data_IF_902348739936
#
_entry.id   IF_902348739936
#
_cell.length_a   1.000
_cell.length_b   1.000
_cell.length_c   1.000
_cell.angle_alpha   90.00
_cell.angle_beta   90.00
_cell.angle_gamma   90.00
#
_symmetry.space_group_name_H-M   'P 1'
#
loop_
_entity.id
_entity.type
_entity.pdbx_description
1 polymer ?
#
# COMPACT_ATOMS: atom_id res chain seq x y z
N UNK A 1 14.15 -7.90 -5.62
CA UNK A 1 12.77 -8.74 -5.22
C UNK A 1 12.57 -10.10 -5.45
N UNK A 2 11.81 -10.69 -5.19
CA UNK A 2 11.33 -11.90 -6.04
C UNK A 2 9.97 -12.05 -6.17
N UNK A 3 9.89 -11.66 -7.71
CA UNK A 3 8.20 -11.43 -8.08
C UNK A 3 7.28 -12.35 -7.30
N UNK A 4 6.23 -11.87 -6.50
CA UNK A 4 5.58 -13.80 -6.46
C UNK A 4 4.31 -13.14 -7.08
N UNK A 5 3.75 -14.12 -8.44
CA UNK A 5 3.41 -14.16 -9.06
C UNK A 5 1.59 -14.31 -9.05
N UNK A 6 1.30 -15.06 -7.53
CA UNK A 6 0.08 -15.62 -7.11
C UNK A 6 -0.44 -13.98 -6.20
N UNK A 7 0.17 -13.27 -5.34
CA UNK A 7 -0.30 -12.02 -5.10
C UNK A 7 -0.23 -10.83 -6.02
N UNK A 8 0.98 -10.68 -7.14
CA UNK A 8 0.40 -9.69 -8.22
C UNK A 8 -0.47 -10.23 -9.09
N UNK A 9 -0.98 -11.60 -9.13
CA UNK A 9 -2.10 -11.70 -10.34
C UNK A 9 -3.64 -11.69 -9.56
N UNK A 10 -3.05 -11.99 -7.97
CA UNK A 10 -4.33 -11.63 -7.59
C UNK A 10 -5.03 -10.67 -7.53
N UNK A 11 -3.89 -9.03 -7.32
CA UNK A 11 -4.43 -7.85 -7.07
C UNK A 11 -4.62 -7.32 -8.62
N UNK A 12 -4.33 -7.74 -10.09
CA UNK A 12 -4.18 -7.50 -11.16
C UNK A 12 -6.02 -8.08 -11.25
N UNK A 13 -6.12 -9.11 -11.06
CA UNK A 13 -7.26 -9.65 -11.35
C UNK A 13 -8.42 -8.87 -10.41
N UNK A 14 -7.84 -8.28 -9.60
CA UNK A 14 -9.07 -7.09 -8.45
C UNK A 14 -9.21 -5.87 -9.16
N UNK A 15 -8.47 -5.67 -9.83
CA UNK A 15 -8.45 -4.10 -11.03
C UNK A 15 -8.87 -4.63 -11.95
N UNK A 16 -9.19 -5.48 -12.68
CA UNK A 16 -9.87 -6.17 -13.87
C UNK A 16 -11.38 -5.93 -13.43
N UNK A 17 -11.57 -6.57 -12.48
CA UNK A 17 -12.86 -6.53 -12.15
C UNK A 17 -13.29 -4.91 -11.12
N UNK A 18 -12.40 -4.06 -10.91
CA UNK A 18 -12.62 -3.32 -10.38
C UNK A 18 -13.29 -1.91 -11.63
N UNK A 19 -12.13 -2.27 -12.66
CA UNK A 19 -12.20 -1.49 -14.09
C UNK A 19 -13.59 -1.59 -14.56
N UNK A 20 -14.20 -3.45 -14.77
CA UNK A 20 -15.65 -3.18 -15.04
C UNK A 20 -16.75 -2.74 -14.02
N UNK A 21 -16.28 -2.39 -12.89
CA UNK A 21 -17.41 -2.03 -12.15
C UNK A 21 -17.66 -0.74 -11.76
N UNK A 22 -16.45 0.05 -12.03
CA UNK A 22 -16.47 1.49 -11.51
C UNK A 22 -16.49 2.22 -13.52
N UNK A 23 -17.05 0.98 -14.24
CA UNK A 23 -17.28 2.02 -15.41
C UNK A 23 -16.12 2.61 -16.27
N UNK A 24 -14.89 2.13 -15.83
CA UNK A 24 -13.90 3.48 -16.06
C UNK A 24 -13.24 2.21 -17.87
N UNK A 25 -13.52 1.63 -17.97
CA UNK A 25 -13.26 0.19 -18.77
C UNK A 25 -14.76 -0.67 -19.41
N UNK A 26 -14.65 -0.98 -20.57
CA UNK A 26 -15.45 -1.92 -20.49
C UNK A 26 -14.84 -3.29 -20.42
N UNK A 27 -15.13 -4.37 -20.73
CA UNK A 27 -14.58 -5.81 -20.04
C UNK A 27 -13.67 -6.20 -21.68
N UNK A 28 -13.89 -5.75 -22.77
CA UNK A 28 -12.49 -6.32 -23.27
C UNK A 28 -11.62 -5.40 -23.41
N UNK A 29 -12.03 -4.14 -23.56
CA UNK A 29 -10.27 -3.08 -23.03
C UNK A 29 -10.24 -3.37 -21.51
N UNK A 30 -10.66 -3.63 -20.59
CA UNK A 30 -10.02 -4.01 -19.26
C UNK A 30 -9.30 -5.60 -19.19
N UNK A 31 -9.43 -6.37 -20.05
CA UNK A 31 -8.64 -7.52 -20.16
C UNK A 31 -7.50 -6.92 -21.05
N UNK A 32 -7.70 -5.88 -22.23
CA UNK A 32 -6.17 -6.02 -22.71
C UNK A 32 -5.33 -4.99 -21.87
N UNK A 33 -5.65 -4.26 -21.05
CA UNK A 33 -5.09 -3.66 -19.99
C UNK A 33 -4.35 -4.26 -19.28
N UNK A 34 -5.17 -4.97 -18.62
CA UNK A 34 -4.69 -6.07 -17.52
C UNK A 34 -3.43 -7.04 -18.41
N UNK A 35 -3.78 -7.87 -19.69
CA UNK A 35 -2.61 -8.39 -20.43
C UNK A 35 -1.57 -7.77 -20.42
N UNK A 36 -1.74 -6.37 -21.17
CA UNK A 36 -0.50 -5.55 -20.85
C UNK A 36 0.68 -5.00 -19.45
N UNK A 37 -0.66 -4.68 -18.49
CA UNK A 37 0.06 -4.88 -17.23
C UNK A 37 0.80 -5.92 -16.69
N UNK A 38 0.51 -7.34 -16.91
CA UNK A 38 1.21 -8.27 -16.10
C UNK A 38 2.61 -8.77 -16.68
N UNK A 39 3.14 -7.85 -17.86
CA UNK A 39 4.55 -8.14 -18.05
C UNK A 39 5.13 -7.03 -17.19
N UNK A 40 4.63 -6.03 -17.52
CA UNK A 40 4.91 -4.65 -16.84
C UNK A 40 5.10 -5.12 -14.84
N UNK A 41 4.61 -5.38 -14.56
CA UNK A 41 4.24 -5.40 -13.24
C UNK A 41 5.49 -6.97 -12.76
N UNK A 42 5.87 -7.76 -13.65
CA UNK A 42 6.68 -8.84 -13.12
C UNK A 42 8.03 -7.69 -13.58
N UNK A 43 8.54 -6.59 -14.13
CA UNK A 43 9.55 -6.18 -14.74
C UNK A 43 9.31 -5.02 -13.35
N UNK A 44 8.43 -4.17 -13.38
CA UNK A 44 8.73 -3.78 -11.84
C UNK A 44 9.09 -4.24 -10.79
N UNK A 45 8.58 -5.14 -10.40
CA UNK A 45 8.97 -5.91 -9.40
C UNK A 45 10.14 -6.59 -9.20
N UNK A 46 11.21 -7.26 -10.24
CA UNK A 46 12.32 -7.53 -10.36
C UNK A 46 13.31 -6.40 -10.81
N UNK A 47 13.07 -4.87 -10.87
CA UNK A 47 13.76 -3.45 -10.32
C UNK A 47 13.97 -3.77 -8.97
N UNK A 48 13.32 -4.22 -8.31
CA UNK A 48 13.58 -3.68 -6.62
C UNK A 48 14.48 -4.65 -6.14
N UNK A 49 15.52 -4.10 -6.02
CA UNK A 49 16.80 -4.53 -5.49
C UNK A 49 17.03 -4.10 -3.79
N UNK A 50 17.78 -5.06 -2.87
CA UNK A 50 18.05 -5.15 -1.23
C UNK A 50 16.95 -4.96 -0.69
N UNK A 51 15.54 -5.40 -1.22
CA UNK A 51 14.66 -5.58 -0.78
C UNK A 51 14.50 -7.08 -0.13
N UNK A 52 14.05 -7.68 0.92
CA UNK A 52 13.86 -8.91 0.90
C UNK A 52 12.46 -9.57 1.13
N UNK A 53 12.48 -10.48 -0.21
CA UNK A 53 11.14 -11.30 0.39
C UNK A 53 10.68 -11.74 1.57
N UNK A 54 11.49 -11.67 2.73
CA UNK A 54 11.29 -12.10 3.86
C UNK A 54 10.81 -11.08 4.70
N UNK A 55 11.11 -9.43 3.95
CA UNK A 55 10.49 -8.08 5.23
C UNK A 55 9.28 -8.60 5.04
N UNK A 56 9.04 -8.50 6.34
CA UNK A 56 7.05 -7.97 6.71
C UNK A 56 6.22 -7.28 6.01
N UNK A 57 6.83 -6.22 5.41
CA UNK A 57 5.72 -5.42 4.36
C UNK A 57 6.54 -5.34 2.88
N UNK A 58 7.35 -7.05 2.51
CA UNK A 58 6.90 -7.06 1.25
C UNK A 58 5.85 -7.03 0.20
N UNK A 59 4.61 -7.82 0.85
CA UNK A 59 3.91 -7.55 -0.07
C UNK A 59 2.97 -6.78 -0.45
N UNK A 60 2.91 -5.61 0.14
CA UNK A 60 2.96 -4.36 0.16
C UNK A 60 3.16 -4.15 -1.56
N UNK A 61 4.85 -4.65 -1.78
CA UNK A 61 5.20 -3.93 -3.62
C UNK A 61 4.48 -4.76 -4.65
N UNK A 62 4.15 -5.98 -3.93
CA UNK A 62 3.24 -6.93 -4.99
C UNK A 62 2.30 -6.50 -4.73
N UNK A 63 1.57 -5.62 -4.09
CA UNK A 63 0.33 -5.15 -4.65
C UNK A 63 0.51 -3.85 -5.05
N UNK A 64 1.00 -2.84 -4.60
CA UNK A 64 1.01 -1.64 -4.93
C UNK A 64 1.89 -1.36 -6.68
N UNK A 65 2.27 -2.61 -7.04
CA UNK A 65 3.17 -2.55 -8.29
C UNK A 65 2.36 -2.69 -9.73
N UNK A 66 0.96 -3.68 -9.02
CA UNK A 66 0.20 -3.74 -10.32
C UNK A 66 -0.46 -3.11 -10.78
N UNK A 67 -0.67 -1.51 -9.68
CA UNK A 67 -1.71 -0.33 -10.02
C UNK A 67 -0.49 0.72 -10.95
N UNK A 68 0.76 0.90 -10.53
CA UNK A 68 1.63 1.31 -11.63
C UNK A 68 2.21 0.45 -12.76
N UNK A 69 1.89 -0.25 -13.00
CA UNK A 69 1.66 -1.24 -14.14
C UNK A 69 0.60 -0.66 -15.21
N UNK A 70 -0.89 -1.84 -14.61
CA UNK A 70 -1.87 -0.74 -14.72
C UNK A 70 -1.97 0.69 -15.46
N UNK A 71 -1.42 1.58 -14.90
CA UNK A 71 -1.06 2.98 -15.15
C UNK A 71 -0.17 3.13 -16.20
N UNK A 72 0.89 2.32 -16.29
CA UNK A 72 1.36 2.24 -17.69
C UNK A 72 1.43 2.15 -18.42
N UNK A 73 0.58 0.80 -18.55
CA UNK A 73 -0.18 -0.19 -19.47
C UNK A 73 -1.39 0.91 -20.19
N UNK A 74 -1.82 1.79 -19.76
CA UNK A 74 -2.81 3.20 -20.07
C UNK A 74 -2.11 3.83 -20.67
N UNK A 75 -0.92 3.88 -21.13
CA UNK A 75 -0.30 5.02 -21.08
C UNK A 75 -0.22 6.16 -20.48
N UNK A 76 -0.40 6.32 -19.32
CA UNK A 76 -0.45 7.21 -18.30
C UNK A 76 -1.56 8.03 -18.43
N UNK A 77 -3.24 7.29 -19.10
CA UNK A 77 -4.00 7.83 -19.51
C UNK A 77 -4.93 7.93 -17.76
N UNK A 78 -4.81 6.73 -17.65
CA UNK A 78 -5.69 7.24 -15.85
C UNK A 78 -5.33 7.95 -15.19
N UNK A 79 -6.08 8.74 -14.77
CA UNK A 79 -6.04 10.01 -13.78
C UNK A 79 -5.73 9.10 -12.64
N UNK A 80 -5.41 10.36 -11.68
CA UNK A 80 -5.14 9.95 -10.01
C UNK A 80 -6.71 9.84 -9.56
N UNK A 81 -7.58 10.40 -9.55
CA UNK A 81 -9.15 10.45 -9.24
C UNK A 81 -9.74 8.57 -9.96
N UNK A 82 -9.79 8.16 -10.83
CA UNK A 82 -10.14 7.08 -11.83
C UNK A 82 -8.89 5.77 -11.15
N UNK A 83 -7.75 5.91 -10.71
CA UNK A 83 -7.12 4.73 -10.10
C UNK A 83 -7.31 5.05 -8.33
N UNK A 84 -7.76 6.12 -7.81
CA UNK A 84 -7.97 6.16 -6.24
C UNK A 84 -9.70 5.51 -6.54
N UNK A 85 -10.75 5.56 -7.58
CA UNK A 85 -11.77 4.94 -7.63
C UNK A 85 -11.35 3.46 -7.92
N UNK A 86 -10.49 3.11 -8.60
CA UNK A 86 -10.43 1.82 -8.80
C UNK A 86 -9.86 0.59 -7.90
N UNK A 87 -8.87 1.60 -6.93
CA UNK A 87 -8.22 0.96 -5.98
C UNK A 87 -9.68 0.85 -4.69
N UNK A 88 -10.49 1.65 -4.18
CA UNK A 88 -11.26 1.45 -3.64
C UNK A 88 -12.37 0.32 -4.08
N UNK A 89 -12.79 0.15 -5.15
CA UNK A 89 -13.29 -0.64 -5.54
C UNK A 89 -12.74 -2.48 -5.20
N UNK A 90 -11.29 -1.74 -6.05
CA UNK A 90 -10.45 -3.58 -5.94
C UNK A 90 -10.11 -3.85 -4.10
N UNK A 91 -10.51 -3.08 -3.58
CA UNK A 91 -9.94 -3.38 -1.52
C UNK A 91 -11.39 -3.71 -1.60
N UNK A 92 -12.58 -3.34 -2.24
CA UNK A 92 -13.98 -3.65 -1.85
C UNK A 92 -14.49 -5.07 -1.82
N UNK A 93 -13.69 -5.94 -1.16
CA UNK A 93 -14.25 -7.60 -1.57
C UNK A 93 -14.74 -7.90 -0.47
N UNK A 94 -15.51 -9.05 0.10
CA UNK A 94 -15.55 -9.90 1.27
C UNK A 94 -13.92 -10.55 1.57
N UNK A 95 -12.87 -11.62 0.38
CA UNK A 95 -12.15 -11.57 1.08
C UNK A 95 -11.13 -11.02 1.66
N UNK A 96 -11.18 -9.77 0.70
CA UNK A 96 -9.71 -8.20 1.31
C UNK A 96 -10.40 -8.39 2.62
N UNK A 97 -11.64 -7.76 2.98
CA UNK A 97 -12.45 -7.42 4.11
C UNK A 97 -11.71 -9.10 5.64
N UNK A 98 -11.47 -9.86 4.64
CA UNK A 98 -11.97 -11.10 5.93
C UNK A 98 -9.89 -11.07 6.14
N UNK A 99 -9.00 -10.88 5.78
CA UNK A 99 -7.46 -10.41 6.10
C UNK A 99 -7.72 -9.17 6.45
N UNK A 100 -8.55 -8.43 6.83
CA UNK A 100 -8.06 -6.73 7.93
C UNK A 100 -8.98 -7.13 9.09
N UNK A 101 -10.28 -8.22 9.05
CA UNK A 101 -11.10 -8.97 9.76
C UNK A 101 -10.64 -8.78 12.01
N UNK A 102 -9.58 -8.77 11.54
CA UNK A 102 -8.46 -9.66 12.90
C UNK A 102 -8.34 -8.15 13.84
N UNK A 103 -8.67 -7.06 12.48
CA UNK A 103 -7.67 -6.01 13.55
C UNK A 103 -8.89 -4.86 14.15
N UNK A 104 -8.80 -4.00 14.99
CA UNK A 104 -10.25 -3.33 15.46
C UNK A 104 -9.54 -1.83 16.50
N UNK A 105 -9.61 -1.02 15.81
CA UNK A 105 -8.74 0.18 16.26
C UNK A 105 -9.59 0.94 17.49
N UNK A 106 -11.19 0.41 17.62
CA UNK A 106 -11.75 0.80 18.55
C UNK A 106 -11.56 -0.04 20.11
N UNK A 107 -11.00 -1.33 19.84
CA UNK A 107 -10.09 -2.29 20.71
C UNK A 107 -8.70 -1.49 20.92
N UNK A 108 -8.48 -0.73 22.02
CA UNK A 108 -7.50 -0.89 22.79
C UNK A 108 -5.76 -1.41 22.53
N UNK A 109 -6.40 -3.21 23.10
CA UNK A 109 -5.74 -4.23 22.66
C UNK A 109 -5.24 -4.71 21.39
N UNK A 110 -6.01 -4.45 20.52
CA UNK A 110 -5.75 -4.19 19.30
C UNK A 110 -5.26 -3.24 18.31
N UNK A 111 -5.44 -2.44 18.75
CA UNK A 111 -4.70 -1.09 18.77
C UNK A 111 -3.17 -0.99 18.97
N UNK A 112 -2.72 -1.58 20.46
CA UNK A 112 -1.39 -1.60 20.96
C UNK A 112 -0.76 -3.21 20.26
N UNK A 113 -1.49 -3.71 19.89
CA UNK A 113 -1.23 -5.32 19.28
C UNK A 113 -0.52 -4.56 18.12
N UNK A 114 -1.53 -3.79 16.88
CA UNK A 114 -0.60 -3.96 15.91
C UNK A 114 0.32 -2.59 16.18
N UNK A 115 0.47 -1.52 17.04
CA UNK A 115 2.14 -1.15 17.37
C UNK A 115 3.10 -1.74 17.24
N UNK A 116 2.71 -3.06 18.33
CA UNK A 116 3.46 -3.60 18.61
C UNK A 116 4.14 -4.45 17.60
N UNK A 117 3.18 -5.02 16.81
CA UNK A 117 3.69 -5.51 15.63
C UNK A 117 4.73 -4.87 14.50
N UNK A 118 4.28 -3.09 14.39
CA UNK A 118 5.37 -2.29 13.75
C UNK A 118 6.73 -2.33 14.20
N UNK A 119 6.52 -2.13 15.53
CA UNK A 119 7.51 -2.43 16.44
C UNK A 119 8.81 -3.94 15.96
N UNK A 120 8.61 -4.77 16.38
CA UNK A 120 8.93 -5.73 16.14
C UNK A 120 9.28 -6.34 14.36
N UNK A 121 8.35 -5.35 13.06
CA UNK A 121 8.39 -4.83 11.96
C UNK A 121 10.49 -4.15 11.74
N UNK A 122 10.40 -3.02 12.53
CA UNK A 122 11.10 -2.20 12.65
C UNK A 122 12.42 -2.82 13.37
N UNK A 123 12.65 -3.64 14.30
CA UNK A 123 13.84 -4.86 14.95
C UNK A 123 14.08 -5.91 14.01
N UNK A 124 12.72 -6.66 12.91
CA UNK A 124 13.61 -7.46 12.07
C UNK A 124 14.18 -6.70 10.73
N UNK A 125 13.49 -5.47 10.26
CA UNK A 125 14.69 -4.62 9.66
C UNK A 125 16.07 -4.58 9.69
N UNK A 126 16.34 -4.02 11.42
CA UNK A 126 17.24 -3.66 11.85
C UNK A 126 18.13 -5.03 12.10
N UNK A 127 17.57 -6.09 12.14
CA UNK A 127 18.46 -7.51 12.19
C UNK A 127 18.97 -8.09 11.03
N UNK A 128 18.29 -7.23 9.85
CA UNK A 128 18.51 -7.77 8.10
C UNK A 128 19.41 -7.04 7.60
N UNK A 129 20.29 -6.59 7.86
CA UNK A 129 21.24 -5.30 6.86
C UNK A 129 21.26 -6.32 5.62
N UNK A 130 21.28 -6.74 5.06
CA UNK A 130 20.83 -7.62 4.04
C UNK A 130 19.54 -7.00 2.97
N UNK A 131 18.52 -6.28 3.79
CA UNK A 131 17.29 -5.60 3.55
C UNK A 131 17.32 -4.51 3.26
N UNK A 132 18.39 -3.54 2.80
CA UNK A 132 18.90 -2.09 3.28
C UNK A 132 17.60 -1.64 2.05
N UNK A 133 16.93 -1.88 1.56
CA UNK A 133 15.50 -1.01 0.74
C UNK A 133 14.22 -1.78 1.27
N UNK A 134 14.38 -1.81 2.91
CA UNK A 134 13.32 -2.21 3.65
C UNK A 134 12.77 -0.68 4.18
N UNK A 135 11.48 -0.95 4.50
CA UNK A 135 11.43 0.15 5.14
C UNK A 135 11.76 0.76 6.56
N UNK A 136 11.82 2.13 6.88
CA UNK A 136 13.00 2.30 7.77
C UNK A 136 11.29 3.43 8.87
N UNK A 137 11.57 2.87 10.16
CA UNK A 137 10.34 3.44 11.25
C UNK A 137 10.73 4.35 12.12
N UNK A 138 10.41 5.21 12.30
CA UNK A 138 10.10 5.89 14.03
C UNK A 138 8.87 6.02 14.46
N UNK A 139 9.24 6.10 16.20
CA UNK A 139 7.89 5.63 16.90
C UNK A 139 8.19 6.99 17.99
N UNK A 140 6.99 7.04 18.19
CA UNK A 140 7.25 8.55 19.37
C UNK A 140 5.55 8.01 20.06
N UNK A 141 6.31 7.27 21.16
CA UNK A 141 4.50 7.27 22.21
C UNK A 141 3.76 8.01 22.69
N UNK A 142 4.70 9.34 22.86
CA UNK A 142 4.11 10.28 23.35
C UNK A 142 3.65 11.32 22.90
N UNK A 143 3.41 11.16 21.46
CA UNK A 143 3.18 12.65 20.61
C UNK A 143 1.78 12.62 20.37
N UNK A 144 0.81 11.43 20.80
CA UNK A 144 -0.48 11.31 20.89
C UNK A 144 -0.98 10.30 22.24
N UNK A 145 -2.20 10.92 22.73
CA UNK A 145 -2.59 10.60 24.17
C UNK A 145 -3.54 9.78 23.90
N UNK A 146 -4.09 9.43 22.51
CA UNK A 146 -5.02 8.22 21.97
C UNK A 146 -4.53 8.08 20.40
N UNK A 147 -4.98 6.67 20.62
CA UNK A 147 -4.61 5.75 18.90
C UNK A 147 -3.16 4.91 19.49
N UNK A 148 -2.77 5.03 17.94
CA UNK A 148 -1.22 4.61 17.66
C UNK A 148 -0.14 5.43 16.91
N UNK A 149 0.57 5.95 17.09
CA UNK A 149 1.29 6.41 16.19
C UNK A 149 2.69 5.63 15.86
N UNK A 150 3.13 5.86 14.39
CA UNK A 150 3.92 5.47 14.57
C UNK A 150 4.60 5.92 12.83
N UNK A 151 5.51 6.46 12.19
CA UNK A 151 6.12 6.90 11.01
C UNK A 151 7.13 5.94 10.28
N UNK A 152 6.86 6.46 8.80
CA UNK A 152 8.06 5.64 8.14
C UNK A 152 8.83 6.85 7.65
N UNK A 153 10.49 6.46 7.70
CA UNK A 153 11.53 7.55 7.37
C UNK A 153 11.43 7.17 6.04
N UNK A 154 11.26 6.21 5.71
CA UNK A 154 12.06 5.69 4.23
C UNK A 154 10.51 4.12 4.06
N UNK A 155 10.41 4.92 3.02
CA UNK A 155 9.28 3.59 2.13
C UNK A 155 10.35 3.65 0.70
N UNK A 156 9.93 2.21 0.61
CA UNK A 156 10.73 1.49 -1.08
C UNK A 156 9.99 1.79 -2.24
N UNK A 157 8.58 1.99 -1.70
CA UNK A 157 7.40 2.26 -3.00
C UNK A 157 7.51 3.59 -3.29
N UNK A 158 7.82 4.73 -2.36
CA UNK A 158 7.46 6.11 -2.82
C UNK A 158 8.88 6.69 -3.37
N UNK A 159 10.25 5.87 -3.33
CA UNK A 159 11.66 5.96 -3.13
C UNK A 159 11.46 5.90 -4.80
N UNK A 160 10.92 4.28 -5.01
CA UNK A 160 11.29 3.86 -6.10
C UNK A 160 9.95 4.37 -7.35
N UNK A 161 8.88 4.96 -6.82
CA UNK A 161 8.25 5.94 -8.06
C UNK A 161 9.19 7.25 -7.89
N UNK A 162 9.75 7.84 -7.05
CA UNK A 162 10.52 9.32 -7.13
C UNK A 162 11.71 8.61 -7.93
N UNK A 163 12.46 7.39 -7.81
CA UNK A 163 13.74 7.05 -9.07
C UNK A 163 13.56 6.79 -10.36
N UNK A 164 12.00 6.77 -10.78
CA UNK A 164 11.56 6.25 -12.35
C UNK A 164 10.62 7.14 -12.53
N UNK A 165 10.12 8.37 -12.25
CA UNK A 165 9.65 9.33 -12.79
C UNK A 165 7.81 8.79 -12.76
N UNK A 166 7.54 8.29 -11.54
CA UNK A 166 6.46 8.02 -11.33
C UNK A 166 5.72 8.39 -10.01
N UNK A 167 6.05 9.89 -9.74
CA UNK A 167 5.79 10.82 -8.40
C UNK A 167 4.02 11.05 -8.62
N UNK A 168 3.89 11.13 -10.29
CA UNK A 168 2.25 11.15 -10.22
C UNK A 168 1.15 10.74 -9.26
N UNK A 169 1.71 9.09 -9.51
CA UNK A 169 1.27 7.84 -9.28
C UNK A 169 1.63 7.71 -7.50
N UNK A 170 2.59 8.11 -6.88
CA UNK A 170 2.73 7.80 -5.44
C UNK A 170 1.92 8.11 -4.28
N UNK A 171 0.92 9.18 -4.82
CA UNK A 171 0.19 9.77 -3.86
C UNK A 171 -1.24 8.74 -3.59
N UNK A 172 -1.63 8.59 -4.71
CA UNK A 172 -2.43 7.41 -5.14
C UNK A 172 -2.43 5.88 -4.35
N UNK A 173 -1.17 5.98 -4.60
CA UNK A 173 -0.76 4.53 -3.80
C UNK A 173 -0.92 4.80 -2.24
N UNK A 174 -0.44 5.65 -1.52
CA UNK A 174 -0.28 6.24 0.05
C UNK A 174 -1.82 6.39 0.55
N UNK A 175 -2.98 6.81 -0.51
CA UNK A 175 -4.28 6.86 -0.02
C UNK A 175 -5.14 5.55 0.20
N UNK A 176 -4.72 4.34 -0.45
CA UNK A 176 -4.85 3.47 0.21
C UNK A 176 -4.77 3.08 1.24
N UNK A 177 -4.54 3.55 2.48
CA UNK A 177 -4.28 3.25 3.75
C UNK A 177 -5.29 3.69 4.27
N UNK A 178 -5.81 4.77 3.73
CA UNK A 178 -7.37 5.33 4.72
C UNK A 178 -8.18 4.37 4.45
N UNK A 179 -8.67 3.79 3.20
CA UNK A 179 -9.30 2.72 2.73
C UNK A 179 -8.92 1.18 3.98
N UNK A 180 -7.62 0.93 4.32
CA UNK A 180 -7.17 -0.06 5.13
C UNK A 180 -7.51 -0.47 6.26
N UNK A 181 -7.34 1.40 6.52
CA UNK A 181 -7.84 1.54 8.17
C UNK A 181 -9.17 1.99 8.26
N UNK A 182 -9.82 2.03 7.57
CA UNK A 182 -11.11 1.85 8.02
C UNK A 182 -12.17 0.92 7.92
N UNK A 183 -11.56 -0.36 7.51
CA UNK A 183 -11.78 -1.67 7.27
C UNK A 183 -11.79 -2.19 8.89
N UNK A 184 -10.51 -1.29 8.98
CA UNK A 184 -10.43 -2.44 10.79
C UNK A 184 -10.83 -1.04 12.11
N UNK A 185 -12.25 -0.37 11.05
CA UNK A 185 -12.38 0.32 12.05
C UNK A 185 -11.35 1.52 12.82
N UNK A 186 -11.24 1.85 11.93
CA UNK A 186 -9.64 3.12 12.15
C UNK A 186 -10.12 4.09 11.32
N UNK A 187 -9.60 5.33 11.75
CA UNK A 187 -9.50 6.56 11.43
C UNK A 187 -7.84 7.07 11.14
N UNK A 188 -7.02 6.79 10.02
CA UNK A 188 -6.34 7.34 10.10
C UNK A 188 -5.79 9.27 9.92
N UNK A 189 -5.07 9.60 10.44
CA UNK A 189 -5.00 11.07 9.91
C UNK A 189 -3.52 11.11 10.08
N UNK A 190 -3.08 11.92 9.22
CA UNK A 190 -1.72 11.90 8.58
C UNK A 190 -1.82 13.31 7.72
N UNK A 191 -0.83 14.03 7.91
CA UNK A 191 -0.27 15.44 7.71
C UNK A 191 0.98 15.23 6.56
N UNK A 192 1.38 13.83 6.39
CA UNK A 192 2.60 14.01 6.03
C UNK A 192 3.01 12.85 5.13
N UNK A 193 3.64 13.14 3.71
CA UNK A 193 3.88 11.77 3.21
C UNK A 193 5.16 11.87 2.34
N UNK A 194 6.39 11.16 2.21
CA UNK A 194 7.80 11.08 1.62
C UNK A 194 6.88 10.96 0.16
N UNK A 195 5.92 10.35 -0.25
CA UNK A 195 5.45 10.74 -1.71
C UNK A 195 5.11 12.14 -2.18
N UNK A 196 4.40 13.06 -0.98
CA UNK A 196 4.68 14.24 -1.61
C UNK A 196 6.07 15.11 -1.23
N UNK A 197 7.10 14.36 -0.92
CA UNK A 197 8.36 15.21 -0.47
C UNK A 197 8.56 15.34 1.20
N UNK A 198 8.07 15.15 1.91
CA UNK A 198 7.93 15.45 3.28
C UNK A 198 9.23 14.18 3.45
N UNK A 199 9.64 14.52 4.99
CA UNK A 199 11.13 13.93 5.52
C UNK A 199 10.50 12.40 6.46
N UNK A 200 9.07 12.59 6.08
CA UNK A 200 8.22 11.02 6.91
C UNK A 200 6.68 10.99 6.27
N UNK A 201 6.37 9.74 6.38
CA UNK A 201 5.10 9.08 6.30
C UNK A 201 4.37 9.10 8.09
N UNK A 202 3.56 10.11 8.45
CA UNK A 202 3.00 9.68 9.72
C UNK A 202 1.95 9.24 9.63
N UNK A 203 1.89 8.29 10.48
CA UNK A 203 0.57 7.28 10.78
C UNK A 203 -0.40 7.54 12.22
N UNK A 204 -0.56 8.48 12.64
CA UNK A 204 -1.77 8.62 13.63
C UNK A 204 -3.57 7.68 13.43
N UNK A 205 -3.85 6.79 14.07
CA UNK A 205 -4.49 6.32 14.04
C UNK A 205 -5.17 6.12 15.17
N UNK A 206 -6.63 6.55 15.17
CA UNK A 206 -7.66 6.23 16.34
C UNK A 206 -8.47 5.38 15.55
N UNK A 207 -9.27 4.99 16.54
CA UNK A 207 -11.06 4.30 16.37
C UNK A 207 -11.64 5.47 15.97
N UNK A 208 -12.57 4.64 14.47
CA UNK A 208 -13.68 5.53 13.93
C UNK A 208 -14.88 6.00 14.98
N UNK A 209 -15.05 5.29 16.14
CA UNK A 209 -15.97 5.58 16.98
C UNK A 209 -15.46 6.70 17.98
N UNK A 210 -14.26 6.89 17.93
CA UNK A 210 -13.67 7.97 19.00
C UNK A 210 -13.99 9.69 18.41
N UNK A 211 -14.87 10.61 18.87
CA UNK A 211 -14.98 11.68 18.64
C UNK A 211 -14.45 12.59 18.48
#
# INVERSE_FOLDING_TARGET
>A
MKHDKLLSGFMLNRLKKALILTKICGKTESETLIKKAKPITSSLINKVEHLSYKNPLAANVQFAFPIIALWLASDRKLTSSQLEKLMQAALDSPVVRLFYSGNDFNDKRKSDAFLNKMKKYSQWHESHPEDSYGWKYEFNDSLHKEGCYYAFTFCPIADFCKRNGYEEIAPVLCNIDYATFKMCHGKLIREKTLAKGDKLCDFWIVGDKNK
#
